data_IF_337913434018
#
_entry.id   IF_337913434018
#
_cell.length_a   1.000
_cell.length_b   1.000
_cell.length_c   1.000
_cell.angle_alpha   90.00
_cell.angle_beta   90.00
_cell.angle_gamma   90.00
#
_symmetry.space_group_name_H-M   'P 1'
#
loop_
_entity.id
_entity.type
_entity.pdbx_description
1 polymer ?
#
# COMPACT_ATOMS: atom_id res chain seq x y z
N UNK A 1 13.98 21.50 -2.41
CA UNK A 1 13.79 21.01 -1.28
C UNK A 1 12.27 20.37 -1.74
N UNK A 2 12.29 18.53 -1.48
CA UNK A 2 11.21 17.94 -1.70
C UNK A 2 9.91 18.29 -1.31
N UNK A 3 8.84 18.45 -2.02
CA UNK A 3 7.34 18.84 -1.77
C UNK A 3 6.82 18.12 -1.04
N UNK A 4 6.00 18.09 0.04
CA UNK A 4 5.37 17.35 0.27
C UNK A 4 3.41 17.56 0.26
N UNK A 5 2.74 16.13 -0.09
CA UNK A 5 1.36 16.40 -0.44
C UNK A 5 0.83 15.63 0.90
N UNK A 6 0.01 16.39 1.23
CA UNK A 6 -1.02 15.58 2.06
C UNK A 6 -2.11 15.01 1.35
N UNK A 7 -2.14 13.81 1.87
CA UNK A 7 -3.46 13.06 1.25
C UNK A 7 -4.69 12.83 2.54
N UNK A 8 -6.04 12.42 2.26
CA UNK A 8 -6.85 12.24 3.41
C UNK A 8 -6.69 10.59 3.73
N UNK A 9 -6.96 10.37 5.14
CA UNK A 9 -7.20 9.63 5.70
C UNK A 9 -8.58 9.02 6.11
N UNK A 10 -8.83 8.09 5.58
CA UNK A 10 -10.49 8.04 5.62
C UNK A 10 -10.68 6.31 5.76
N UNK A 11 -12.11 6.15 6.55
CA UNK A 11 -12.30 4.78 7.40
C UNK A 11 -12.47 3.79 5.73
N UNK A 12 -11.72 2.92 5.60
CA UNK A 12 -11.89 1.45 4.68
C UNK A 12 -13.45 0.64 5.20
N UNK A 13 -14.49 1.34 4.05
CA UNK A 13 -15.74 0.92 4.11
C UNK A 13 -15.69 0.18 2.89
N UNK A 14 -16.72 -0.66 2.21
CA UNK A 14 -17.12 -0.98 0.63
C UNK A 14 -17.66 0.01 0.19
N UNK A 15 -18.30 1.15 0.62
CA UNK A 15 -18.75 2.60 -0.01
C UNK A 15 -17.51 3.25 -0.12
N UNK A 16 -16.69 3.68 0.90
CA UNK A 16 -15.71 4.53 0.39
C UNK A 16 -14.49 3.72 -0.68
N UNK A 17 -14.52 2.44 -0.48
CA UNK A 17 -13.95 1.64 -1.60
C UNK A 17 -14.00 1.68 -2.83
N UNK A 18 -15.35 1.84 -2.93
CA UNK A 18 -15.93 1.35 -4.23
C UNK A 18 -15.16 2.19 -5.46
N UNK A 19 -14.46 1.34 -6.45
CA UNK A 19 -13.63 1.22 -7.44
C UNK A 19 -12.25 1.07 -7.25
N UNK A 20 -12.11 0.98 -5.88
CA UNK A 20 -10.63 0.64 -5.57
C UNK A 20 -10.12 -1.14 -5.15
N UNK A 21 -11.17 -1.23 -4.50
CA UNK A 21 -11.74 -2.99 -4.00
C UNK A 21 -12.49 -2.99 -3.02
N UNK A 22 -12.54 -3.95 -2.30
CA UNK A 22 -13.48 -4.41 -0.75
C UNK A 22 -12.69 -4.48 0.33
N UNK A 23 -13.52 -4.88 1.10
CA UNK A 23 -13.28 -5.34 3.19
C UNK A 23 -13.73 -7.13 2.49
N UNK A 24 -13.05 -8.00 3.24
CA UNK A 24 -12.97 -9.56 2.59
C UNK A 24 -12.90 -10.15 4.37
N UNK A 25 -13.85 -10.92 4.29
CA UNK A 25 -14.14 -11.54 6.16
C UNK A 25 -12.98 -13.04 5.97
N UNK A 26 -13.19 -13.75 5.15
CA UNK A 26 -12.31 -14.80 4.96
C UNK A 26 -11.13 -14.82 3.97
N UNK A 27 -10.53 -14.91 3.94
CA UNK A 27 -8.71 -15.10 3.23
C UNK A 27 -9.27 -16.65 2.57
N UNK A 28 -9.44 -17.59 2.79
CA UNK A 28 -9.69 -19.12 2.49
C UNK A 28 -10.36 -18.66 1.21
N UNK A 29 -11.80 -18.10 1.35
CA UNK A 29 -12.92 -17.95 0.91
C UNK A 29 -11.94 -16.82 -0.76
N UNK A 30 -11.21 -16.30 -0.21
CA UNK A 30 -11.19 -15.04 -1.50
C UNK A 30 -10.30 -15.59 -2.52
N UNK A 31 -10.95 -15.12 -3.68
CA UNK A 31 -9.98 -15.47 -5.17
C UNK A 31 -9.59 -14.30 -5.69
N UNK A 32 -8.65 -14.32 -6.18
CA UNK A 32 -8.15 -12.90 -6.73
C UNK A 32 -8.39 -13.11 -8.28
N UNK A 33 -8.51 -11.49 -8.97
CA UNK A 33 -8.98 -11.60 -10.19
C UNK A 33 -7.78 -11.99 -11.41
N UNK A 34 -7.43 -12.45 -11.91
CA UNK A 34 -6.63 -12.47 -13.05
C UNK A 34 -6.46 -12.36 -14.43
N UNK A 35 -6.49 -10.68 -14.73
CA UNK A 35 -6.82 -10.31 -16.17
C UNK A 35 -5.74 -10.71 -17.55
N UNK A 36 -6.26 -11.72 -17.73
CA UNK A 36 -5.73 -12.23 -19.18
C UNK A 36 -5.20 -11.24 -20.10
N UNK A 37 -3.90 -10.75 -20.75
CA UNK A 37 -3.91 -9.99 -21.61
C UNK A 37 -4.22 -8.52 -21.50
N UNK A 38 -4.04 -7.84 -20.27
CA UNK A 38 -4.22 -6.78 -19.51
C UNK A 38 -4.17 -5.39 -20.62
N UNK A 39 -4.78 -4.51 -20.66
CA UNK A 39 -4.33 -3.52 -21.44
C UNK A 39 -3.34 -2.80 -20.87
N UNK A 40 -2.36 -2.51 -21.34
CA UNK A 40 -1.00 -1.70 -21.23
C UNK A 40 -1.34 -0.34 -21.32
N UNK A 41 -1.05 0.48 -20.01
CA UNK A 41 -0.93 1.99 -20.53
C UNK A 41 0.51 2.30 -21.17
N UNK A 42 0.84 3.64 -20.89
CA UNK A 42 2.55 4.11 -21.34
C UNK A 42 3.33 3.81 -20.69
N UNK A 43 3.23 3.58 -19.46
CA UNK A 43 4.10 3.08 -18.64
C UNK A 43 5.01 1.47 -18.38
N UNK A 44 5.96 1.68 -18.88
CA UNK A 44 6.36 -0.14 -18.69
C UNK A 44 6.45 -0.63 -18.11
N UNK A 45 5.90 -2.07 -18.02
CA UNK A 45 6.08 -3.17 -16.59
C UNK A 45 7.39 -3.42 -16.69
N UNK A 46 7.94 -3.54 -15.57
CA UNK A 46 8.84 -4.03 -15.31
C UNK A 46 9.46 -5.43 -15.40
N UNK A 47 10.56 -5.44 -16.07
CA UNK A 47 11.17 -6.56 -16.40
C UNK A 47 11.37 -7.74 -15.69
N UNK A 48 10.87 -8.93 -16.04
CA UNK A 48 10.65 -9.97 -15.62
C UNK A 48 9.47 -10.39 -14.98
N UNK A 49 8.35 -9.54 -14.64
CA UNK A 49 7.14 -9.29 -14.19
C UNK A 49 6.10 -9.92 -15.05
N UNK A 50 4.68 -10.16 -14.86
CA UNK A 50 4.07 -10.88 -15.44
C UNK A 50 4.24 -11.91 -16.38
N UNK A 51 2.86 -11.97 -17.69
CA UNK A 51 3.11 -13.41 -18.12
C UNK A 51 2.73 -14.42 -18.51
N UNK A 52 2.46 -14.59 -16.57
CA UNK A 52 2.16 -15.97 -15.92
C UNK A 52 0.73 -15.56 -15.45
N UNK A 53 -0.09 -17.05 -15.71
CA UNK A 53 -1.24 -17.07 -14.98
C UNK A 53 -1.64 -17.89 -13.73
N UNK A 54 -2.32 -17.66 -12.63
CA UNK A 54 -2.42 -18.32 -11.57
C UNK A 54 -2.43 -17.71 -10.34
N UNK A 55 -2.20 -18.02 -9.48
CA UNK A 55 -1.69 -17.12 -8.07
C UNK A 55 -1.21 -17.57 -6.92
N UNK A 56 -0.79 -17.07 -6.03
CA UNK A 56 0.04 -17.47 -5.51
C UNK A 56 0.09 -17.03 -3.90
N UNK A 57 -0.22 -17.40 -2.51
CA UNK A 57 -0.42 -17.22 -1.13
C UNK A 57 1.16 -16.91 -0.26
N UNK A 58 1.06 -16.33 0.26
CA UNK A 58 2.46 -16.25 1.01
C UNK A 58 2.02 -15.11 2.44
N UNK A 59 2.88 -15.32 3.73
CA UNK A 59 2.80 -14.14 4.35
C UNK A 59 3.54 -12.91 3.81
N UNK A 60 3.74 -11.58 4.80
CA UNK A 60 4.22 -10.47 4.84
C UNK A 60 4.02 -9.86 6.08
N UNK A 61 5.18 -9.61 6.18
CA UNK A 61 5.52 -9.06 7.63
C UNK A 61 6.10 -7.31 7.23
N UNK A 62 5.71 -6.84 8.29
CA UNK A 62 5.83 -4.95 8.47
C UNK A 62 6.33 -4.52 9.97
N UNK A 63 7.28 -3.78 9.77
CA UNK A 63 7.55 -3.26 11.05
C UNK A 63 8.40 -2.02 11.23
N UNK A 64 8.27 -0.99 12.49
CA UNK A 64 9.12 0.40 12.08
C UNK A 64 10.66 -0.34 12.75
N UNK A 65 11.62 0.16 12.02
CA UNK A 65 12.98 0.39 12.52
C UNK A 65 13.48 1.42 12.36
N UNK A 66 13.57 2.50 13.26
CA UNK A 66 14.03 3.87 13.60
C UNK A 66 12.84 4.58 12.89
N UNK A 67 13.32 5.84 11.73
CA UNK A 67 11.98 6.14 10.91
C UNK A 67 11.56 5.86 9.72
N UNK A 68 12.37 4.68 9.60
CA UNK A 68 11.91 3.59 8.55
C UNK A 68 10.83 2.61 8.94
N UNK A 69 10.18 2.19 8.02
CA UNK A 69 8.97 1.10 7.52
C UNK A 69 9.26 0.31 6.86
N UNK A 70 9.74 -0.75 7.40
CA UNK A 70 10.25 -2.13 6.28
C UNK A 70 9.34 -3.04 5.93
N UNK A 71 8.93 -3.72 5.01
CA UNK A 71 8.22 -4.99 4.40
C UNK A 71 9.29 -6.23 4.28
N UNK A 72 8.71 -7.22 4.28
CA UNK A 72 9.29 -8.54 3.80
C UNK A 72 8.17 -9.54 3.56
N UNK A 73 8.21 -9.99 2.37
CA UNK A 73 8.03 -11.17 1.56
C UNK A 73 8.78 -12.25 2.32
N UNK A 74 7.62 -13.09 2.95
CA UNK A 74 7.99 -14.78 3.32
C UNK A 74 8.43 -15.96 2.40
N UNK A 75 7.50 -15.82 1.06
CA UNK A 75 6.82 -16.56 0.09
C UNK A 75 7.64 -16.38 -1.20
N UNK A 76 7.94 -15.14 -1.34
CA UNK A 76 8.44 -15.13 -3.10
C UNK A 76 8.61 -13.89 -2.89
N UNK A 77 10.46 -14.14 -3.26
CA UNK A 77 11.55 -13.06 -3.94
C UNK A 77 11.37 -12.35 -4.74
N UNK A 78 10.46 -11.39 -5.12
CA UNK A 78 10.78 -10.68 -6.35
C UNK A 78 12.04 -10.09 -6.59
N UNK A 79 12.87 -10.12 -7.55
CA UNK A 79 14.23 -9.79 -7.54
C UNK A 79 14.07 -7.97 -7.75
N UNK A 80 12.84 -7.14 -8.02
CA UNK A 80 12.70 -5.93 -8.38
C UNK A 80 12.31 -5.43 -7.09
N UNK A 81 12.00 -6.17 -5.78
CA UNK A 81 11.91 -4.83 -4.85
C UNK A 81 13.54 -4.23 -4.19
N UNK A 82 13.38 -2.88 -4.16
CA UNK A 82 14.72 -2.60 -3.35
C UNK A 82 14.88 -3.41 -2.06
N UNK A 83 15.81 -4.23 -2.22
CA UNK A 83 15.83 -5.04 -0.81
C UNK A 83 17.51 -4.25 -0.59
N UNK A 84 17.27 -3.70 1.03
CA UNK A 84 18.33 -3.79 1.55
C UNK A 84 18.22 -4.71 2.96
N UNK A 85 18.95 -5.67 2.05
CA UNK A 85 19.58 -7.02 3.38
C UNK A 85 18.07 -7.75 3.46
N UNK A 86 17.38 -7.72 2.00
CA UNK A 86 16.43 -8.83 1.93
C UNK A 86 15.03 -8.38 2.50
N UNK A 87 14.87 -6.94 2.85
CA UNK A 87 13.72 -6.12 3.24
C UNK A 87 13.83 -4.74 2.05
N UNK A 88 12.59 -4.74 1.83
CA UNK A 88 12.13 -3.13 1.38
C UNK A 88 11.67 -2.14 2.05
N UNK A 89 11.77 -1.05 1.52
CA UNK A 89 11.15 0.08 2.57
C UNK A 89 9.46 0.82 2.01
N UNK A 90 8.70 0.73 2.74
CA UNK A 90 7.65 0.93 2.55
C UNK A 90 7.33 2.29 2.95
N UNK A 91 7.54 2.86 3.81
CA UNK A 91 7.24 4.42 4.29
C UNK A 91 8.52 4.94 5.25
N UNK A 92 8.07 6.16 5.47
CA UNK A 92 9.00 6.82 7.08
C UNK A 92 8.14 7.61 7.59
N UNK A 93 8.56 7.84 9.00
CA UNK A 93 7.55 8.30 10.42
C UNK A 93 7.97 9.67 10.10
N UNK A 94 9.05 10.39 9.55
CA UNK A 94 9.51 11.31 9.61
C UNK A 94 10.18 11.82 7.61
N UNK A 95 10.19 13.22 7.36
CA UNK A 95 10.50 13.41 5.61
C UNK A 95 12.36 12.84 5.42
N UNK A 96 12.28 11.99 4.98
CA UNK A 96 13.55 11.24 4.89
C UNK A 96 14.69 12.77 3.88
N UNK A 97 14.83 13.39 3.49
CA UNK A 97 15.12 14.66 3.34
C UNK A 97 15.29 15.76 4.19
N UNK A 98 14.97 15.56 5.76
CA UNK A 98 14.76 16.68 6.59
C UNK A 98 16.07 15.79 7.42
N UNK A 99 17.25 16.45 7.90
CA UNK A 99 17.84 15.94 9.28
C UNK A 99 16.77 15.26 10.15
N UNK A 100 16.90 13.98 10.76
CA UNK A 100 16.38 13.45 11.53
C UNK A 100 16.84 13.83 13.01
N UNK A 101 16.03 15.04 14.01
CA UNK A 101 16.34 15.22 15.45
C UNK A 101 15.81 14.56 16.62
N UNK A 102 15.38 13.50 16.23
CA UNK A 102 14.35 12.73 16.97
C UNK A 102 14.56 11.43 16.94
N UNK A 103 14.99 10.53 17.51
CA UNK A 103 14.80 8.67 17.16
C UNK A 103 13.76 8.64 18.33
N UNK A 104 12.83 9.04 18.88
CA UNK A 104 12.02 8.44 19.96
C UNK A 104 10.81 7.88 19.37
N UNK A 105 10.76 6.60 18.90
CA UNK A 105 9.87 5.48 18.87
C UNK A 105 8.73 5.70 19.94
N UNK A 106 7.89 6.33 19.49
CA UNK A 106 6.10 6.26 19.81
C UNK A 106 5.73 5.91 18.28
N UNK A 107 4.50 5.47 18.12
CA UNK A 107 3.67 5.48 17.16
C UNK A 107 4.03 6.58 15.78
N UNK A 108 4.30 6.58 14.83
CA UNK A 108 4.45 7.68 13.69
C UNK A 108 3.19 8.38 13.83
N UNK A 109 3.08 9.64 13.99
CA UNK A 109 1.54 10.61 13.86
C UNK A 109 2.01 10.58 12.30
N UNK A 110 2.85 10.42 11.23
CA UNK A 110 2.80 10.70 9.94
C UNK A 110 3.35 9.36 9.34
N UNK A 111 2.84 9.26 8.20
CA UNK A 111 3.80 8.21 7.24
C UNK A 111 3.99 8.50 5.86
N UNK A 112 4.75 8.97 5.39
CA UNK A 112 5.73 9.50 4.14
C UNK A 112 5.78 7.95 3.16
N UNK A 113 5.16 8.61 2.24
CA UNK A 113 4.96 7.36 0.50
C UNK A 113 6.25 7.96 -0.10
N UNK A 114 6.84 7.09 -0.89
CA UNK A 114 8.12 7.49 -1.75
C UNK A 114 7.82 6.89 -2.88
N UNK A 115 6.97 5.51 -3.17
CA UNK A 115 7.36 5.00 -4.06
C UNK A 115 5.74 4.29 -3.87
N UNK A 116 4.91 4.57 -5.38
CA UNK A 116 4.01 3.58 -5.60
C UNK A 116 3.88 2.19 -7.09
N UNK A 117 2.84 1.55 -7.02
CA UNK A 117 2.93 0.60 -7.83
C UNK A 117 1.16 -0.01 -7.81
N UNK A 118 1.23 -0.32 -8.92
CA UNK A 118 -0.03 -0.94 -9.57
C UNK A 118 -0.28 -2.53 -10.67
N UNK A 119 -0.75 -3.58 -10.37
CA UNK A 119 -0.85 -4.36 -11.01
C UNK A 119 -1.86 -4.54 -12.40
N UNK A 120 -1.20 -4.80 -13.54
CA UNK A 120 -2.55 -4.63 -14.53
C UNK A 120 -3.40 -5.97 -14.57
N UNK A 121 -2.50 -7.30 -14.46
CA UNK A 121 -3.26 -8.50 -14.56
C UNK A 121 -3.32 -9.19 -13.48
N UNK A 122 -3.55 -8.50 -12.23
CA UNK A 122 -3.95 -8.79 -11.21
C UNK A 122 -4.36 -8.44 -10.29
N UNK A 123 -5.34 -8.98 -9.21
CA UNK A 123 -5.74 -8.03 -8.08
C UNK A 123 -4.80 -8.45 -6.76
N UNK A 124 -4.75 -7.83 -5.57
CA UNK A 124 -4.24 -8.36 -4.48
C UNK A 124 -4.90 -8.11 -3.41
N UNK A 125 -4.60 -9.03 -2.02
CA UNK A 125 -5.42 -9.56 -1.11
C UNK A 125 -4.34 -9.11 0.20
N UNK A 126 -4.46 -8.13 1.14
CA UNK A 126 -4.01 -8.40 2.30
C UNK A 126 -5.25 -8.89 3.33
N UNK A 127 -4.49 -9.54 3.98
CA UNK A 127 -5.27 -10.06 5.16
C UNK A 127 -4.36 -9.98 6.65
N UNK A 128 -4.90 -9.20 7.64
CA UNK A 128 -4.43 -9.22 8.86
C UNK A 128 -4.24 -10.30 9.73
N UNK A 129 -2.95 -10.74 10.33
CA UNK A 129 -2.96 -12.16 10.84
C UNK A 129 -3.37 -11.34 12.33
N UNK A 130 -3.18 -10.16 13.07
CA UNK A 130 -3.70 -9.79 14.27
C UNK A 130 -4.69 -9.13 14.47
N UNK A 131 -5.97 -9.20 14.04
CA UNK A 131 -6.62 -8.33 14.19
C UNK A 131 -6.67 -6.49 14.49
N UNK A 132 -5.27 -6.24 14.35
CA UNK A 132 -4.47 -4.89 14.41
C UNK A 132 -5.27 -4.09 13.16
N UNK A 133 -5.28 -2.49 13.58
CA UNK A 133 -5.54 -1.67 12.84
C UNK A 133 -4.16 -1.62 11.57
N UNK A 134 -4.42 -1.08 10.15
CA UNK A 134 -3.75 -0.38 9.30
C UNK A 134 -3.90 0.19 8.25
N UNK A 135 -3.10 0.79 7.44
CA UNK A 135 -3.27 1.76 6.83
C UNK A 135 -2.97 1.23 5.32
N UNK A 136 -3.95 1.26 3.84
CA UNK A 136 -3.27 1.39 3.00
C UNK A 136 -3.44 2.78 1.65
N UNK A 137 -2.54 3.19 1.19
CA UNK A 137 -2.81 4.29 0.71
C UNK A 137 -3.02 4.15 -1.19
N UNK A 138 -4.06 4.03 -1.54
CA UNK A 138 -4.25 3.60 -3.01
C UNK A 138 -4.84 5.06 -3.94
N UNK A 139 -4.61 5.02 -5.32
CA UNK A 139 -5.24 5.76 -6.25
C UNK A 139 -6.49 5.23 -7.36
N UNK A 140 -7.25 5.76 -8.19
CA UNK A 140 -7.72 5.10 -9.08
C UNK A 140 -6.78 5.61 -10.43
N UNK A 141 -6.73 4.37 -10.99
CA UNK A 141 -6.00 4.48 -12.33
C UNK A 141 -7.00 5.83 -13.03
N UNK A 142 -5.82 6.23 -13.63
CA UNK A 142 -5.99 8.00 -14.89
C UNK A 142 -5.19 7.32 -16.07
N UNK A 143 -5.03 8.31 -16.68
CA UNK A 143 -3.86 8.58 -17.90
C UNK A 143 -2.82 7.96 -17.41
N UNK A 144 -2.39 8.87 -16.08
CA UNK A 144 -0.88 8.73 -15.57
C UNK A 144 -1.61 8.79 -14.09
N UNK A 145 -0.61 8.43 -13.05
CA UNK A 145 -1.13 8.68 -11.36
C UNK A 145 -0.68 10.30 -11.47
N UNK A 146 -1.50 10.44 -10.36
CA UNK A 146 -2.03 11.73 -9.90
C UNK A 146 -1.80 11.74 -8.26
N UNK A 147 -0.59 12.62 -8.27
CA UNK A 147 -0.48 12.24 -6.96
C UNK A 147 -1.51 12.80 -5.63
N UNK A 148 -1.96 13.77 -5.74
CA UNK A 148 -3.12 14.02 -4.94
C UNK A 148 -4.82 13.53 -5.63
N UNK A 149 -4.63 12.41 -5.81
CA UNK A 149 -5.86 11.63 -5.81
C UNK A 149 -5.78 10.07 -5.00
N UNK A 150 -4.50 10.40 -4.18
CA UNK A 150 -4.41 9.28 -3.15
C UNK A 150 -4.99 9.60 -2.16
N UNK A 151 -5.69 8.03 -1.72
CA UNK A 151 -6.11 7.89 -0.46
C UNK A 151 -6.10 7.76 0.68
N UNK A 152 -5.55 7.83 1.79
CA UNK A 152 -5.12 6.48 2.73
C UNK A 152 -5.99 6.17 3.52
N UNK A 153 -6.79 4.58 3.33
CA UNK A 153 -7.84 3.95 3.51
C UNK A 153 -7.32 3.34 5.27
N UNK A 154 -7.88 3.38 6.28
CA UNK A 154 -7.62 2.90 7.79
C UNK A 154 -8.16 1.92 7.66
N UNK A 155 -8.16 0.83 7.45
CA UNK A 155 -8.47 -0.67 7.81
C UNK A 155 -8.54 -0.85 9.43
N UNK A 156 -9.54 -1.19 9.74
CA UNK A 156 -9.74 -1.31 11.83
C UNK A 156 -9.24 -2.64 12.20
N UNK A 157 -8.77 -3.86 10.83
CA UNK A 157 -8.31 -5.07 11.37
C UNK A 157 -9.20 -6.44 11.46
N UNK A 158 -10.24 -5.92 11.19
CA UNK A 158 -11.28 -6.65 11.49
C UNK A 158 -11.46 -7.67 9.94
N UNK A 159 -11.37 -7.49 8.78
CA UNK A 159 -11.64 -7.77 7.74
C UNK A 159 -9.94 -7.66 7.16
N UNK A 160 -9.58 -8.40 5.71
CA UNK A 160 -8.57 -7.90 5.14
C UNK A 160 -9.42 -6.92 3.83
N UNK A 161 -8.00 -6.64 3.40
CA UNK A 161 -8.53 -5.94 1.99
C UNK A 161 -8.08 -6.48 0.87
N UNK A 162 -9.11 -6.52 0.04
CA UNK A 162 -8.85 -6.38 -1.66
C UNK A 162 -8.57 -5.37 -2.56
N UNK A 163 -7.68 -5.40 -3.11
CA UNK A 163 -7.49 -4.07 -4.18
C UNK A 163 -7.54 -4.98 -5.84
N UNK A 164 -8.08 -4.40 -6.31
CA UNK A 164 -8.84 -4.06 -7.42
C UNK A 164 -7.35 -4.01 -9.01
N UNK A 165 -7.20 -4.94 -9.69
CA UNK A 165 -6.16 -4.73 -10.96
C UNK A 165 -6.06 -3.60 -11.29
N UNK A 166 -5.21 -2.79 -11.32
CA UNK A 166 -4.53 -1.43 -11.57
C UNK A 166 -4.76 -0.30 -10.90
N UNK A 167 -5.04 -0.74 -9.48
CA UNK A 167 -5.44 0.30 -8.46
C UNK A 167 -3.91 0.98 -7.77
N UNK A 168 -3.32 1.97 -8.51
CA UNK A 168 -2.00 2.69 -7.32
C UNK A 168 -1.98 2.32 -5.77
N UNK A 169 -1.47 1.70 -5.61
CA UNK A 169 -1.10 1.24 -3.94
C UNK A 169 0.24 1.12 -3.95
N UNK A 170 0.96 1.32 -2.37
CA UNK A 170 1.88 0.77 -2.09
C UNK A 170 1.21 -0.30 -1.06
N UNK A 171 2.18 -0.81 -0.10
CA UNK A 171 1.96 -2.23 0.63
C UNK A 171 1.18 -1.28 1.87
N UNK A 172 1.05 -2.60 2.66
CA UNK A 172 0.26 -1.88 4.17
C UNK A 172 1.29 -1.54 5.24
N UNK A 173 0.39 -0.49 5.81
CA UNK A 173 1.30 0.48 7.04
C UNK A 173 0.62 -0.34 7.64
N UNK A 174 1.23 -0.85 8.92
CA UNK A 174 1.11 -0.98 10.01
C UNK A 174 0.48 0.26 11.29
N UNK A 175 -0.42 0.07 12.10
CA UNK A 175 -0.52 1.37 13.21
C UNK A 175 -0.03 0.98 14.21
N UNK A 176 0.39 -0.44 14.61
CA UNK A 176 1.55 -0.77 15.23
C UNK A 176 2.89 -0.67 14.86
N UNK A 177 3.67 -1.25 16.38
CA UNK A 177 5.25 -1.33 15.88
C UNK A 177 5.19 -2.37 14.56
N UNK A 178 4.63 -3.39 14.58
CA UNK A 178 4.48 -4.46 14.20
C UNK A 178 3.12 -5.09 13.62
N UNK A 179 3.42 -5.57 12.15
CA UNK A 179 2.02 -6.65 12.10
C UNK A 179 2.24 -7.14 10.26
N UNK A 180 1.92 -8.52 10.42
CA UNK A 180 2.26 -9.53 9.60
C UNK A 180 0.77 -9.74 8.97
N UNK A 181 1.07 -10.00 7.46
CA UNK A 181 -0.50 -10.44 6.56
C UNK A 181 -0.49 -11.41 6.00
N UNK A 182 -1.61 -12.30 5.76
CA UNK A 182 -1.47 -13.02 4.76
C UNK A 182 -1.81 -12.46 3.58
N UNK A 183 -0.93 -12.93 2.68
CA UNK A 183 -1.35 -12.11 1.32
C UNK A 183 -1.73 -13.40 0.16
N UNK A 184 -2.30 -12.63 -0.84
CA UNK A 184 -2.63 -13.21 -2.38
C UNK A 184 -2.72 -12.50 -3.33
N UNK A 185 -1.98 -12.94 -4.22
CA UNK A 185 -1.29 -12.24 -5.65
C UNK A 185 -1.28 -13.10 -6.88
N UNK A 186 -1.39 -12.66 -8.14
CA UNK A 186 -0.71 -13.29 -9.03
C UNK A 186 0.09 -13.95 -9.16
N UNK A 187 0.62 -15.73 -9.33
CA UNK A 187 1.84 -15.55 -9.29
C UNK A 187 2.82 -15.21 -9.71
N UNK A 188 3.45 -14.47 -10.49
CA UNK A 188 3.87 -13.84 -11.23
C UNK A 188 3.32 -12.09 -11.88
N UNK A 189 3.30 -11.46 -10.71
CA UNK A 189 1.83 -10.27 -11.19
C UNK A 189 3.08 -9.16 -11.97
N UNK A 190 2.12 -8.64 -13.12
CA UNK A 190 3.08 -7.73 -13.96
C UNK A 190 3.17 -6.64 -12.77
N UNK A 191 3.97 -5.65 -12.79
CA UNK A 191 4.37 -4.75 -11.92
C UNK A 191 4.33 -3.55 -12.89
N UNK A 192 3.90 -2.20 -12.35
CA UNK A 192 4.55 -0.86 -13.13
C UNK A 192 4.51 -0.25 -11.80
N UNK A 193 5.88 0.46 -11.36
CA UNK A 193 6.37 1.15 -10.06
C UNK A 193 6.75 2.81 -10.72
N UNK A 194 6.75 3.36 -9.74
CA UNK A 194 7.13 5.22 -9.43
C UNK A 194 7.55 5.25 -8.35
N UNK A 195 8.80 5.63 -8.46
CA UNK A 195 9.58 6.66 -7.37
C UNK A 195 8.65 8.01 -7.35
N UNK A 196 8.31 9.06 -6.47
CA UNK A 196 7.81 9.83 -6.37
C UNK A 196 8.31 11.00 -6.40
N UNK A 197 9.77 10.31 -5.54
CA UNK A 197 10.86 11.77 -5.11
C UNK A 197 11.84 11.90 -6.51
N UNK A 198 12.03 10.57 -7.08
CA UNK A 198 12.86 10.80 -8.29
C UNK A 198 11.96 11.59 -9.61
N UNK A 199 10.73 10.94 -9.54
CA UNK A 199 10.11 11.81 -11.09
C UNK A 199 9.11 12.68 -11.10
N UNK A 200 8.82 13.31 -9.40
CA UNK A 200 7.96 14.13 -9.43
C UNK A 200 9.03 15.41 -8.32
N UNK A 201 9.74 14.99 -7.55
CA UNK A 201 10.43 15.69 -6.59
C UNK A 201 9.40 16.11 -5.41
N UNK A 202 8.72 14.83 -5.41
CA UNK A 202 7.66 15.07 -3.97
C UNK A 202 7.62 13.41 -3.30
N UNK A 203 6.72 13.48 -1.64
CA UNK A 203 6.52 12.71 -1.02
C UNK A 203 5.17 12.74 -0.39
N UNK A 204 4.08 12.33 -0.62
CA UNK A 204 3.07 11.97 -0.10
C UNK A 204 2.81 11.47 1.21
N UNK A 205 2.23 12.07 2.08
CA UNK A 205 2.01 11.40 3.60
C UNK A 205 0.84 11.47 3.71
N UNK A 206 0.54 11.22 5.04
CA UNK A 206 -1.10 10.92 5.55
C UNK A 206 -1.08 10.96 7.06
N UNK A 207 -1.39 11.39 7.92
CA UNK A 207 -1.64 11.10 9.24
C UNK A 207 -2.20 10.10 9.67
N UNK A 208 -1.64 8.91 10.95
CA UNK A 208 -2.58 7.83 11.12
C UNK A 208 -3.32 7.99 12.49
N UNK A 209 -3.81 9.15 12.67
CA UNK A 209 -4.86 9.40 13.56
C UNK A 209 -6.34 9.83 13.01
N UNK A 210 -6.96 8.88 12.94
CA UNK A 210 -8.81 9.74 12.28
C UNK A 210 -9.05 11.05 12.95
N UNK A 211 -8.87 11.83 12.15
CA UNK A 211 -9.73 12.92 12.86
C UNK A 211 -11.32 12.59 12.95
N UNK A 212 -11.93 12.07 14.13
CA UNK A 212 -13.56 11.86 14.01
C UNK A 212 -13.65 13.24 13.88
N UNK A 213 -14.10 13.98 12.92
CA UNK A 213 -15.35 14.74 12.32
C UNK A 213 -16.71 13.80 12.98
N UNK A 214 -16.76 13.55 13.96
CA UNK A 214 -18.26 13.30 14.33
C UNK A 214 -19.05 13.93 13.85
N UNK A 215 -20.19 13.78 12.65
CA UNK A 215 -21.28 14.70 12.32
C UNK A 215 -22.04 15.16 13.95
N UNK A 216 -21.85 15.72 14.41
CA UNK A 216 -22.64 16.00 15.29
C UNK A 216 -24.30 15.77 15.19
N UNK A 217 -25.03 15.50 15.63
CA UNK A 217 -26.50 15.06 15.06
C UNK A 217 -27.24 16.42 15.59
N UNK A 218 -27.39 17.34 13.98
CA UNK A 218 -28.02 18.40 14.57
C UNK A 218 -29.76 17.79 14.63
N UNK A 219 -30.66 18.29 15.43
CA UNK A 219 -31.89 18.35 15.84
C UNK A 219 -32.94 18.39 13.89
#
# INVERSE_FOLDING_TARGET
MTTEIQIPLIQATNENLKGYGYLIDSFEESEIEIVTWPKQGWREIEEGTGNEGGTTEGSFDTWWQGDTLYGQNNAVQHKSDYEIDGKYILGYSNNPDKELQNQNYNRPDKIYLWHANYHPDGGQLFFPRENKPFICPLALPTDDIELENFKAFYCDGSKGLYIHPNIWHEGVFPVSERQSFDGKQGKVHARVSIDLKEEFNKYIYFNTCLLYTSPSPRD
#
